data_IF_800600937891
#
_entry.id   IF_800600937891
#
_cell.length_a   1.000
_cell.length_b   1.000
_cell.length_c   1.000
_cell.angle_alpha   90.00
_cell.angle_beta   90.00
_cell.angle_gamma   90.00
#
_symmetry.space_group_name_H-M   'P 1'
#
loop_
_entity.id
_entity.type
_entity.pdbx_description
1 polymer ?
#
# COMPACT_ATOMS: atom_id res chain seq x y z
N UNK A 1 13.02 23.45 21.83
CA UNK A 1 13.07 23.00 20.73
C UNK A 1 13.51 23.40 19.23
N UNK A 2 14.10 22.73 18.85
CA UNK A 2 14.81 23.33 17.32
C UNK A 2 14.04 23.66 16.27
N UNK A 3 14.86 24.65 15.47
CA UNK A 3 13.79 25.37 14.46
C UNK A 3 13.79 24.00 13.42
N UNK A 4 12.41 23.89 12.65
CA UNK A 4 12.37 23.37 11.53
C UNK A 4 12.64 23.29 10.43
N UNK A 5 13.70 22.80 9.85
CA UNK A 5 14.62 22.63 8.68
C UNK A 5 12.72 23.29 7.34
N UNK A 6 13.42 24.66 6.94
CA UNK A 6 12.71 25.33 5.51
C UNK A 6 11.99 24.10 4.45
N UNK A 7 12.77 23.57 4.24
CA UNK A 7 12.71 22.35 3.37
C UNK A 7 11.59 21.77 2.97
N UNK A 8 10.98 21.85 4.73
CA UNK A 8 9.84 20.82 5.23
C UNK A 8 8.32 21.21 5.20
N UNK A 9 8.63 22.72 4.88
CA UNK A 9 7.61 24.15 5.08
C UNK A 9 6.80 24.18 3.87
N UNK A 10 5.64 23.32 4.41
CA UNK A 10 4.34 23.14 3.07
C UNK A 10 4.11 25.15 3.02
N UNK A 11 3.50 25.82 1.95
CA UNK A 11 2.64 27.04 1.83
C UNK A 11 1.48 26.84 2.19
N UNK A 12 1.24 28.31 2.56
CA UNK A 12 0.06 28.16 3.77
C UNK A 12 -1.44 27.79 2.90
N UNK A 13 -1.36 27.72 1.86
CA UNK A 13 -2.69 26.72 1.10
C UNK A 13 -2.64 25.58 0.50
N UNK A 14 -1.56 24.91 1.22
CA UNK A 14 -1.23 23.03 0.86
C UNK A 14 -1.08 22.89 2.93
N UNK A 15 -1.09 23.77 3.71
CA UNK A 15 -1.13 22.65 4.80
C UNK A 15 -2.34 22.52 5.14
N UNK A 16 -2.37 21.28 5.70
CA UNK A 16 -3.53 20.62 6.88
C UNK A 16 -4.39 21.53 7.47
N UNK A 17 -5.69 21.99 7.28
CA UNK A 17 -6.36 22.29 8.51
C UNK A 17 -6.24 21.51 9.69
N UNK A 18 -5.92 22.56 10.40
CA UNK A 18 -5.84 21.41 12.32
C UNK A 18 -7.42 21.07 12.42
N UNK A 19 -8.52 21.49 11.85
CA UNK A 19 -9.68 20.64 12.38
C UNK A 19 -9.83 19.28 12.51
N UNK A 20 -9.06 18.55 13.47
CA UNK A 20 -9.08 17.17 12.82
C UNK A 20 -10.45 16.61 12.81
N UNK A 21 -10.84 15.52 11.76
CA UNK A 21 -11.82 15.27 11.34
C UNK A 21 -12.03 14.23 11.51
N UNK A 22 -12.44 13.53 13.15
CA UNK A 22 -13.20 12.00 12.99
C UNK A 22 -13.48 11.63 12.30
N UNK A 23 -13.35 10.78 11.03
CA UNK A 23 -14.03 10.05 10.17
C UNK A 23 -15.08 9.19 10.76
N UNK A 24 -15.85 9.83 10.75
CA UNK A 24 -17.48 8.52 11.41
C UNK A 24 -17.64 7.83 10.41
N UNK A 25 -18.20 6.59 10.41
CA UNK A 25 -18.95 5.46 9.35
C UNK A 25 -17.97 5.32 8.10
N UNK A 26 -16.80 4.85 8.44
CA UNK A 26 -16.04 3.95 7.68
C UNK A 26 -16.02 2.78 7.49
N UNK A 27 -16.39 2.81 6.31
CA UNK A 27 -17.37 0.86 5.81
C UNK A 27 -16.16 -0.52 6.26
N UNK A 28 -16.88 -1.28 6.99
CA UNK A 28 -15.92 -2.29 8.03
C UNK A 28 -16.73 -3.69 6.72
N UNK A 29 -15.71 -3.74 6.21
CA UNK A 29 -16.08 -5.25 5.21
C UNK A 29 -15.98 -6.41 5.97
N UNK A 30 -16.70 -7.50 6.01
CA UNK A 30 -16.11 -8.93 6.40
C UNK A 30 -16.03 -9.57 5.22
N UNK A 31 -14.74 -10.53 5.24
CA UNK A 31 -14.35 -11.55 4.16
C UNK A 31 -14.44 -12.77 4.56
N UNK A 32 -15.12 -12.95 6.15
CA UNK A 32 -15.42 -14.30 7.08
C UNK A 32 -15.96 -15.21 5.97
N UNK A 33 -17.19 -14.71 4.78
CA UNK A 33 -17.79 -15.26 4.01
C UNK A 33 -17.29 -15.86 2.75
N UNK A 34 -15.77 -15.73 2.92
CA UNK A 34 -15.18 -15.77 1.74
C UNK A 34 -14.87 -17.30 1.78
N UNK A 35 -14.73 -17.82 2.92
CA UNK A 35 -13.81 -18.86 3.88
C UNK A 35 -15.01 -19.96 4.08
N UNK A 36 -16.07 -20.03 3.76
CA UNK A 36 -16.92 -20.97 3.84
C UNK A 36 -17.47 -21.75 2.50
N UNK A 37 -18.10 -22.86 2.49
CA UNK A 37 -19.33 -23.33 1.69
C UNK A 37 -20.74 -22.42 1.46
N UNK A 38 -20.30 -21.14 0.93
CA UNK A 38 -21.84 -20.21 1.24
C UNK A 38 -22.50 -20.33 -0.17
N UNK A 39 -23.96 -19.64 0.02
CA UNK A 39 -24.69 -19.36 -0.82
C UNK A 39 -24.32 -18.27 -2.23
N UNK A 40 -24.76 -18.46 -3.46
CA UNK A 40 -24.25 -17.12 -4.06
C UNK A 40 -24.77 -15.93 -4.15
N UNK A 41 -26.08 -16.05 -3.36
CA UNK A 41 -26.92 -14.63 -2.79
C UNK A 41 -25.90 -14.00 -1.53
N UNK A 42 -25.34 -14.97 -0.74
CA UNK A 42 -24.35 -13.75 0.23
C UNK A 42 -22.88 -13.19 -0.18
N UNK A 43 -22.55 -14.16 -1.35
CA UNK A 43 -21.22 -13.73 -2.26
C UNK A 43 -21.77 -12.30 -2.87
N UNK A 44 -22.88 -12.10 -3.45
CA UNK A 44 -23.73 -11.25 -4.01
C UNK A 44 -23.93 -9.96 -3.51
N UNK A 45 -24.31 -9.98 -2.00
CA UNK A 45 -24.50 -9.45 -1.01
C UNK A 45 -23.12 -8.98 -0.51
N UNK A 46 -22.07 -9.50 -0.34
CA UNK A 46 -20.53 -8.77 -0.18
C UNK A 46 -20.20 -8.07 -1.49
N UNK A 47 -20.19 -7.98 -2.65
CA UNK A 47 -20.09 -7.72 -3.30
C UNK A 47 -21.02 -6.26 -4.12
N UNK A 48 -22.04 -6.55 -3.62
CA UNK A 48 -22.85 -4.90 -3.58
C UNK A 48 -22.09 -4.19 -2.28
N UNK A 49 -21.74 -4.55 -1.54
CA UNK A 49 -21.44 -3.85 0.15
C UNK A 49 -20.25 -3.29 -0.39
N UNK A 50 -19.14 -4.18 -1.05
CA UNK A 50 -17.98 -3.36 -1.43
C UNK A 50 -18.06 -2.57 -2.30
N UNK A 51 -18.57 -2.74 -3.47
CA UNK A 51 -19.05 -1.71 -4.24
C UNK A 51 -19.32 -0.70 -4.35
N UNK A 52 -20.27 -0.57 -2.72
CA UNK A 52 -21.01 0.81 -2.29
C UNK A 52 -19.86 1.40 -1.64
N UNK A 53 -19.27 0.79 -1.14
CA UNK A 53 -18.02 1.31 -0.30
C UNK A 53 -17.19 1.93 -1.07
N UNK A 54 -16.80 1.47 -2.34
CA UNK A 54 -15.62 2.28 -3.41
C UNK A 54 -16.32 3.19 -3.89
N UNK A 55 -17.87 3.22 -4.13
CA UNK A 55 -18.30 4.51 -5.29
C UNK A 55 -18.55 5.56 -4.45
N UNK A 56 -19.00 5.69 -2.99
CA UNK A 56 -19.40 6.23 -1.59
C UNK A 56 -18.29 7.05 -1.08
N UNK A 57 -17.70 6.30 -0.53
CA UNK A 57 -16.51 6.36 0.28
C UNK A 57 -14.86 6.60 -0.54
N UNK A 58 -14.61 5.08 -1.55
CA UNK A 58 -13.53 5.12 -1.96
C UNK A 58 -12.28 4.89 -1.22
N UNK A 59 -12.43 4.25 0.31
CA UNK A 59 -11.74 3.66 0.73
C UNK A 59 -12.74 2.65 1.97
N UNK A 60 -12.04 2.10 2.40
CA UNK A 60 -13.09 0.77 3.57
C UNK A 60 -11.83 0.02 4.23
N UNK A 61 -12.29 -0.42 5.82
CA UNK A 61 -11.41 -1.42 6.28
C UNK A 61 -12.26 -2.88 6.01
N UNK A 62 -11.18 -3.93 6.16
CA UNK A 62 -11.32 -5.01 5.92
C UNK A 62 -11.35 -6.03 7.31
N UNK A 63 -12.00 -6.91 7.99
CA UNK A 63 -11.70 -7.96 8.78
C UNK A 63 -11.84 -9.15 8.26
N UNK A 64 -11.57 -10.24 9.06
CA UNK A 64 -12.08 -11.45 8.87
C UNK A 64 -11.16 -12.12 7.32
N UNK A 65 -9.89 -11.22 6.92
CA UNK A 65 -9.66 -11.60 5.40
C UNK A 65 -8.40 -12.61 5.27
N UNK A 66 -8.47 -12.87 6.21
CA UNK A 66 -8.09 -14.83 5.83
C UNK A 66 -6.44 -14.37 6.02
N UNK A 67 -5.61 -13.51 6.10
CA UNK A 67 -4.32 -13.40 6.07
C UNK A 67 -4.06 -13.59 8.04
N UNK A 68 -2.75 -15.03 7.71
CA UNK A 68 -2.38 -14.78 9.27
C UNK A 68 -1.72 -13.73 9.90
N UNK A 69 -1.93 -14.22 11.58
CA UNK A 69 -1.54 -13.16 12.36
C UNK A 69 -0.43 -12.68 12.48
N UNK A 70 0.32 -14.25 12.13
CA UNK A 70 1.75 -13.74 12.05
C UNK A 70 2.68 -13.44 10.71
N UNK A 71 1.47 -13.12 9.58
CA UNK A 71 2.16 -12.40 8.58
C UNK A 71 2.04 -11.00 9.05
N UNK A 72 1.39 -10.55 9.89
CA UNK A 72 0.90 -8.88 10.09
C UNK A 72 1.85 -8.61 10.83
N UNK A 73 2.44 -9.36 12.02
CA UNK A 73 3.50 -9.57 12.88
C UNK A 73 4.64 -9.20 12.20
N UNK A 74 5.09 -9.99 11.17
CA UNK A 74 6.27 -10.23 10.28
C UNK A 74 6.59 -8.47 9.82
N UNK A 75 5.20 -8.24 8.91
CA UNK A 75 5.24 -7.32 8.34
C UNK A 75 5.26 -5.58 9.16
N UNK A 76 5.05 -5.87 10.80
CA UNK A 76 5.30 -4.71 11.59
C UNK A 76 6.59 -4.73 12.07
N UNK A 77 7.23 -5.52 12.05
CA UNK A 77 8.51 -6.23 12.63
C UNK A 77 9.99 -5.85 11.85
N UNK A 78 9.09 -6.16 10.45
CA UNK A 78 10.64 -5.99 9.49
C UNK A 78 11.04 -4.80 9.08
N UNK A 79 9.78 -3.42 8.66
CA UNK A 79 10.19 -2.50 8.65
C UNK A 79 10.98 -1.64 10.13
N UNK A 80 10.11 -1.78 11.01
CA UNK A 80 10.69 -1.03 11.99
C UNK A 80 11.98 -1.47 12.67
N UNK A 81 12.58 -2.39 12.49
CA UNK A 81 14.12 -3.22 12.53
C UNK A 81 14.62 -2.88 11.07
N UNK A 82 14.20 -2.51 9.87
CA UNK A 82 15.07 -1.76 8.72
C UNK A 82 15.31 -0.01 9.17
N UNK A 83 13.72 0.69 9.58
CA UNK A 83 13.98 2.09 9.69
C UNK A 83 15.03 2.68 10.98
N UNK A 84 14.98 1.77 12.18
CA UNK A 84 15.89 1.99 13.25
C UNK A 84 17.59 1.85 13.00
N UNK A 85 17.78 1.68 11.82
CA UNK A 85 19.28 1.71 11.40
C UNK A 85 19.70 2.97 11.42
N UNK A 86 20.87 3.08 10.97
CA UNK A 86 21.76 4.60 10.71
C UNK A 86 21.32 4.44 9.46
N UNK A 87 21.17 5.98 9.02
CA UNK A 87 20.78 6.93 7.26
C UNK A 87 21.89 6.28 6.38
N UNK A 88 23.26 6.04 6.94
CA UNK A 88 24.00 5.36 5.51
C UNK A 88 23.59 4.06 5.43
N UNK A 89 23.84 3.25 6.43
CA UNK A 89 22.86 1.80 6.23
C UNK A 89 21.57 1.90 5.34
N UNK A 90 20.10 2.53 5.55
CA UNK A 90 19.48 2.25 4.78
C UNK A 90 19.97 3.38 3.24
N UNK A 91 20.34 3.68 3.11
CA UNK A 91 21.30 4.85 1.91
C UNK A 91 21.53 3.33 1.04
N UNK A 92 22.67 2.17 1.77
CA UNK A 92 23.07 1.02 0.80
C UNK A 92 21.82 1.00 0.04
N UNK A 93 20.34 0.71 0.70
CA UNK A 93 19.08 -0.34 -0.39
C UNK A 93 18.64 0.87 -1.09
N UNK A 94 19.37 2.08 -1.13
CA UNK A 94 18.56 3.11 -1.74
C UNK A 94 18.05 2.90 -3.16
N UNK A 95 17.12 4.05 -3.34
CA UNK A 95 16.94 3.90 -5.19
C UNK A 95 18.03 4.35 -5.89
N UNK A 96 18.31 3.89 -7.36
CA UNK A 96 18.74 4.42 -8.43
C UNK A 96 18.26 5.12 -9.84
N UNK A 97 19.18 5.32 -10.91
CA UNK A 97 18.28 5.30 -12.58
C UNK A 97 18.29 4.19 -12.61
N UNK A 98 18.30 3.01 -12.29
CA UNK A 98 18.18 1.67 -12.91
C UNK A 98 16.95 1.29 -12.04
N UNK A 99 16.97 1.37 -11.14
CA UNK A 99 15.91 0.55 -9.94
C UNK A 99 15.68 1.79 -9.15
N UNK A 100 14.30 1.92 -9.28
CA UNK A 100 13.55 2.84 -8.52
C UNK A 100 12.69 2.55 -7.10
N UNK A 101 12.60 0.65 -6.92
CA UNK A 101 12.65 0.59 -5.56
C UNK A 101 13.52 0.09 -4.73
N UNK A 102 13.22 0.81 -3.72
CA UNK A 102 14.55 0.87 -2.05
C UNK A 102 13.84 1.79 -1.83
N UNK A 103 14.91 2.64 -0.85
CA UNK A 103 14.76 3.68 0.65
C UNK A 103 15.14 5.21 -0.39
N UNK A 104 14.17 6.19 0.25
CA UNK A 104 14.00 7.60 -0.37
C UNK A 104 13.93 8.11 0.98
N UNK A 105 14.33 9.38 1.31
CA UNK A 105 14.22 10.17 2.65
C UNK A 105 14.12 11.71 1.69
N UNK A 106 13.64 11.75 0.32
CA UNK A 106 13.80 12.71 -0.37
C UNK A 106 12.58 13.11 -1.19
N UNK A 107 11.50 12.36 -1.06
CA UNK A 107 10.50 12.60 -1.54
C UNK A 107 9.66 14.13 -1.66
N UNK A 108 9.55 14.50 -2.40
CA UNK A 108 8.39 15.70 -2.71
C UNK A 108 7.13 15.63 -2.81
N UNK A 109 6.24 16.24 -1.93
CA UNK A 109 4.97 16.91 -2.47
C UNK A 109 4.77 18.09 -2.75
N UNK A 110 3.94 18.21 -3.39
CA UNK A 110 4.14 19.98 -4.12
C UNK A 110 5.41 20.87 -4.16
N UNK A 111 6.47 20.25 -4.58
CA UNK A 111 7.75 20.85 -4.51
C UNK A 111 7.92 21.03 -3.06
N UNK A 112 7.51 20.52 -2.06
CA UNK A 112 8.26 20.92 -0.80
C UNK A 112 8.55 19.11 -0.21
N UNK A 113 9.58 19.05 0.52
CA UNK A 113 10.03 18.00 1.31
C UNK A 113 9.26 17.52 1.82
N UNK A 114 9.04 15.92 1.88
CA UNK A 114 8.01 15.41 2.69
C UNK A 114 8.40 14.77 4.10
N UNK A 115 8.06 14.87 5.23
CA UNK A 115 8.36 14.82 6.52
C UNK A 115 8.23 13.35 6.90
N UNK A 116 9.04 12.30 5.58
CA UNK A 116 8.82 10.95 5.88
C UNK A 116 9.89 10.42 5.27
N UNK A 117 10.62 9.04 5.70
CA UNK A 117 11.11 8.05 4.85
C UNK A 117 10.47 7.25 4.15
N UNK A 118 11.10 6.27 3.62
CA UNK A 118 9.47 5.44 2.55
C UNK A 118 11.05 4.12 1.79
N UNK A 119 10.33 3.11 1.61
CA UNK A 119 11.04 2.36 1.61
C UNK A 119 9.62 0.90 0.60
N UNK A 120 10.23 1.30 -0.72
CA UNK A 120 9.70 0.04 -1.54
C UNK A 120 9.95 -0.40 -2.25
N UNK A 121 9.28 -1.73 -2.06
CA UNK A 121 10.18 -2.98 -2.96
C UNK A 121 8.79 -3.47 -3.58
N UNK A 122 8.86 -4.43 -4.16
CA UNK A 122 7.91 -4.83 -5.27
C UNK A 122 8.18 -6.51 -5.20
N UNK A 123 7.13 -7.58 -5.66
CA UNK A 123 7.19 -8.92 -5.11
C UNK A 123 7.73 -9.41 -6.72
N UNK A 124 8.85 -10.00 -6.57
CA UNK A 124 9.37 -10.65 -7.57
C UNK A 124 8.22 -12.13 -8.50
N UNK A 125 7.43 -12.10 -7.74
CA UNK A 125 6.60 -13.41 -8.12
C UNK A 125 5.33 -12.97 -8.88
N UNK A 126 4.95 -12.99 -9.83
CA UNK A 126 3.63 -11.53 -10.21
C UNK A 126 2.74 -12.22 -8.93
N UNK A 127 1.59 -11.29 -8.81
CA UNK A 127 0.10 -11.41 -8.41
C UNK A 127 -0.44 -11.75 -9.65
N UNK A 128 -1.33 -13.11 -9.86
CA UNK A 128 -2.43 -13.18 -10.99
C UNK A 128 -3.49 -12.78 -10.81
N UNK A 129 -3.98 -11.88 -11.14
CA UNK A 129 -5.61 -11.17 -11.20
C UNK A 129 -6.43 -12.07 -12.05
N UNK A 130 -7.96 -11.64 -12.19
CA UNK A 130 -8.71 -11.99 -12.94
C UNK A 130 -8.50 -10.43 -14.18
N UNK A 131 -7.96 -10.78 -15.03
CA UNK A 131 -8.20 -9.46 -16.10
C UNK A 131 -9.61 -8.95 -16.26
N UNK A 132 -10.70 -9.40 -16.67
CA UNK A 132 -11.72 -9.02 -16.54
C UNK A 132 -13.16 -8.83 -15.90
N UNK A 133 -14.17 -9.22 -15.29
CA UNK A 133 -15.34 -8.87 -14.49
C UNK A 133 -16.26 -9.74 -14.73
N UNK A 134 -16.12 -10.43 -15.58
CA UNK A 134 -16.79 -11.36 -16.94
C UNK A 134 -16.79 -12.89 -15.78
N UNK A 135 -17.36 -13.24 -14.81
CA UNK A 135 -17.49 -14.93 -14.38
C UNK A 135 -16.67 -15.92 -15.34
N UNK A 136 -17.21 -16.24 -16.78
CA UNK A 136 -16.45 -17.09 -17.41
C UNK A 136 -15.43 -16.96 -18.42
N UNK A 137 -14.66 -15.77 -17.90
CA UNK A 137 -13.29 -15.69 -19.07
C UNK A 137 -12.10 -16.07 -17.50
N UNK A 138 -12.30 -16.99 -18.58
CA UNK A 138 -11.05 -18.23 -18.01
C UNK A 138 -9.82 -18.01 -18.65
N UNK A 139 -9.79 -17.29 -19.52
CA UNK A 139 -8.55 -16.73 -20.69
C UNK A 139 -7.89 -15.81 -20.11
N UNK A 140 -8.61 -14.53 -19.74
CA UNK A 140 -7.60 -13.73 -19.37
C UNK A 140 -7.38 -13.71 -17.61
N UNK A 141 -6.38 -14.14 -17.52
CA UNK A 141 -5.56 -13.74 -16.49
C UNK A 141 -4.73 -13.02 -16.85
N UNK A 142 -4.56 -11.45 -16.05
CA UNK A 142 -3.02 -10.83 -16.42
C UNK A 142 -2.26 -10.94 -14.98
N UNK A 143 -1.11 -11.14 -15.48
CA UNK A 143 0.23 -11.01 -13.95
C UNK A 143 0.43 -9.56 -14.15
N UNK A 144 0.07 -9.07 -12.58
CA UNK A 144 0.85 -7.96 -12.49
C UNK A 144 2.24 -8.39 -12.52
N UNK A 145 2.81 -8.09 -13.06
CA UNK A 145 4.44 -8.02 -12.69
C UNK A 145 4.72 -6.96 -12.66
N UNK A 146 5.46 -6.38 -11.41
CA UNK A 146 6.72 -5.50 -11.62
C UNK A 146 7.26 -5.34 -12.20
N UNK A 147 7.95 -4.49 -13.33
CA UNK A 147 8.81 -4.67 -14.68
C UNK A 147 10.07 -4.39 -14.31
N UNK A 148 9.88 -3.55 -12.79
CA UNK A 148 11.36 -2.78 -12.51
C UNK A 148 11.97 -4.13 -11.57
N UNK A 149 11.20 -4.75 -11.01
CA UNK A 149 11.87 -5.92 -10.10
C UNK A 149 13.16 -7.00 -10.64
N UNK A 150 12.50 -6.94 -11.80
CA UNK A 150 13.37 -8.03 -13.01
C UNK A 150 14.44 -7.89 -14.10
N UNK A 151 15.19 -6.37 -13.90
CA UNK A 151 16.06 -6.10 -14.05
C UNK A 151 17.02 -6.37 -13.28
N UNK A 152 17.37 -7.96 -13.49
CA UNK A 152 19.01 -8.34 -12.79
C UNK A 152 19.54 -8.02 -13.65
N UNK A 153 20.38 -7.03 -13.17
CA UNK A 153 21.74 -6.21 -13.91
C UNK A 153 22.31 -5.98 -12.55
N UNK A 154 23.49 -6.21 -12.03
CA UNK A 154 24.49 -5.48 -11.42
C UNK A 154 24.42 -5.91 -10.04
N UNK A 155 24.68 -6.86 -9.09
CA UNK A 155 25.47 -7.08 -8.24
C UNK A 155 26.88 -6.68 -8.43
N UNK A 156 27.85 -6.44 -7.74
CA UNK A 156 29.13 -6.34 -7.76
C UNK A 156 29.72 -8.29 -7.27
#
# INVERSE_FOLDING_TARGET
MGEVDAAFIQDLEHRPKLAVIEAEGIPLIDLSLLNSSVDDGAIKGLVSETGDACEKWGFFQVINHGVPPECREKMEVAPSKFFEQSKDEKRKAGRNEVNPMGYCDTEHTKNVRDWKEVFDAAVENPTVIAASDEPDDKESRRALICRWANRKGLHP
#
